data_IF_167700667448
#
_entry.id   IF_167700667448
#
_cell.length_a   1.000
_cell.length_b   1.000
_cell.length_c   1.000
_cell.angle_alpha   90.00
_cell.angle_beta   90.00
_cell.angle_gamma   90.00
#
_symmetry.space_group_name_H-M   'P 1'
#
loop_
_entity.id
_entity.type
_entity.pdbx_description
1 polymer ?
#
# COMPACT_ATOMS: atom_id res chain seq x y z
N UNK A 1 19.66 5.06 -2.31
CA UNK A 1 17.74 3.94 -2.79
C UNK A 1 17.03 4.56 -3.77
N UNK A 2 16.53 3.51 -4.09
CA UNK A 2 15.25 4.06 -5.44
C UNK A 2 14.30 2.81 -4.64
N UNK A 3 13.06 4.38 -5.05
CA UNK A 3 11.76 3.70 -4.41
C UNK A 3 10.52 3.85 -5.64
N UNK A 4 9.53 2.99 -6.01
CA UNK A 4 8.53 3.44 -6.93
C UNK A 4 7.30 4.18 -5.35
N UNK A 5 6.54 5.00 -6.10
CA UNK A 5 5.39 5.82 -5.78
C UNK A 5 4.17 5.44 -6.26
N UNK A 6 3.53 4.92 -5.65
CA UNK A 6 1.83 4.94 -6.39
C UNK A 6 1.39 5.21 -5.11
N UNK A 7 -0.17 6.00 -5.75
CA UNK A 7 -1.10 6.29 -4.81
C UNK A 7 -2.69 6.30 -5.64
N UNK A 8 -3.36 6.71 -4.58
CA UNK A 8 -4.94 6.59 -5.49
C UNK A 8 -5.02 5.51 -6.68
N UNK A 9 -4.96 4.23 -5.83
CA UNK A 9 -5.32 2.57 -6.94
C UNK A 9 -6.68 2.83 -7.05
N UNK A 10 -7.49 3.25 -6.57
CA UNK A 10 -9.29 2.69 -6.13
C UNK A 10 -9.73 1.57 -7.26
N UNK A 11 -8.86 0.59 -6.01
CA UNK A 11 -9.35 -0.86 -6.58
C UNK A 11 -10.98 -0.91 -6.32
N UNK A 12 -11.61 -1.80 -7.65
CA UNK A 12 -12.75 -1.47 -7.52
C UNK A 12 -13.55 -0.43 -8.08
N UNK A 13 -13.04 0.16 -8.45
CA UNK A 13 -13.67 1.36 -9.62
C UNK A 13 -14.43 0.99 -10.63
N UNK A 14 -15.88 1.57 -10.78
CA UNK A 14 -16.65 0.84 -11.83
C UNK A 14 -16.82 2.33 -12.78
N UNK A 15 -16.52 2.12 -14.33
CA UNK A 15 -16.82 3.26 -14.91
C UNK A 15 -17.97 3.09 -15.96
N UNK A 16 -19.11 3.62 -15.80
CA UNK A 16 -20.58 3.60 -16.43
C UNK A 16 -21.18 2.27 -16.18
N UNK A 17 -20.99 1.97 -14.51
CA UNK A 17 -21.56 0.21 -14.57
C UNK A 17 -20.75 -0.61 -14.86
N UNK A 18 -19.64 -0.30 -15.38
CA UNK A 18 -18.70 -1.79 -15.90
C UNK A 18 -17.52 -1.55 -14.97
N UNK A 19 -17.05 -2.97 -14.20
CA UNK A 19 -15.92 -3.30 -13.76
C UNK A 19 -14.80 -2.72 -14.45
N UNK A 20 -13.88 -2.28 -13.50
CA UNK A 20 -12.57 -2.39 -13.93
C UNK A 20 -11.41 -3.27 -13.31
N UNK A 21 -12.00 -3.54 -12.49
CA UNK A 21 -10.81 -5.12 -11.90
C UNK A 21 -9.77 -5.55 -13.02
N UNK A 22 -10.41 -5.94 -13.73
CA UNK A 22 -9.34 -6.69 -14.94
C UNK A 22 -8.36 -5.76 -15.22
N UNK A 23 -8.71 -4.75 -15.81
CA UNK A 23 -7.98 -3.70 -15.94
C UNK A 23 -7.34 -3.28 -15.07
N UNK A 24 -7.56 -2.62 -14.24
CA UNK A 24 -6.67 -2.94 -13.02
C UNK A 24 -5.75 -4.01 -12.50
N UNK A 25 -5.89 -5.32 -12.35
CA UNK A 25 -5.38 -6.42 -12.39
C UNK A 25 -3.82 -5.93 -13.48
N UNK A 26 -4.57 -6.10 -14.63
CA UNK A 26 -3.27 -5.89 -15.77
C UNK A 26 -2.41 -4.61 -15.70
N UNK A 27 -2.82 -3.84 -14.88
CA UNK A 27 -1.64 -2.68 -14.64
C UNK A 27 -1.22 -2.59 -13.06
N UNK A 28 -1.69 -3.23 -12.41
CA UNK A 28 -0.50 -3.88 -11.10
C UNK A 28 0.23 -4.86 -11.41
N UNK A 29 -0.45 -6.01 -12.48
CA UNK A 29 0.79 -6.81 -12.76
C UNK A 29 1.76 -6.19 -13.67
N UNK A 30 1.87 -4.87 -14.36
CA UNK A 30 2.96 -4.50 -15.19
C UNK A 30 4.02 -3.96 -13.89
N UNK A 31 3.02 -2.68 -13.21
CA UNK A 31 3.53 -2.20 -11.94
C UNK A 31 4.75 -3.22 -10.98
N UNK A 32 4.16 -4.58 -10.99
CA UNK A 32 5.17 -5.52 -10.14
C UNK A 32 6.01 -5.67 -11.26
N UNK A 33 6.36 -5.72 -12.53
CA UNK A 33 7.07 -6.22 -13.89
C UNK A 33 8.08 -4.88 -13.57
N UNK A 34 7.80 -3.76 -13.50
CA UNK A 34 8.32 -2.90 -13.64
C UNK A 34 9.48 -2.37 -11.96
N UNK A 35 9.00 -2.71 -10.74
CA UNK A 35 9.38 -2.66 -10.01
C UNK A 35 10.76 -3.69 -9.89
N UNK A 36 10.00 -4.80 -10.25
CA UNK A 36 11.48 -5.79 -10.22
C UNK A 36 12.87 -5.52 -11.28
N UNK A 37 12.33 -5.04 -12.03
CA UNK A 37 13.20 -4.67 -13.71
C UNK A 37 14.09 -3.75 -13.05
N UNK A 38 13.17 -2.85 -12.13
CA UNK A 38 14.66 -1.47 -11.84
C UNK A 38 15.13 -1.44 -10.43
N UNK A 39 15.17 -2.72 -10.13
CA UNK A 39 15.80 -3.33 -8.90
C UNK A 39 15.52 -2.02 -7.46
N UNK A 40 14.00 -1.75 -6.87
CA UNK A 40 13.37 -0.89 -6.54
C UNK A 40 13.90 -1.54 -4.89
N UNK A 41 14.04 -0.85 -3.94
CA UNK A 41 14.38 -1.09 -3.11
C UNK A 41 13.39 -1.05 -2.25
N UNK A 42 12.15 -0.45 -2.39
CA UNK A 42 10.98 -0.69 -1.87
C UNK A 42 9.65 0.30 -2.58
N UNK A 43 8.57 -0.17 -2.26
CA UNK A 43 7.52 0.69 -2.63
C UNK A 43 6.57 1.10 -1.98
N UNK A 44 6.27 2.69 -2.26
CA UNK A 44 5.64 3.29 -1.30
C UNK A 44 4.12 3.48 -2.10
N UNK A 45 3.70 3.22 -0.68
CA UNK A 45 1.92 3.19 -1.47
C UNK A 45 1.05 4.27 -0.71
N UNK A 46 0.53 5.54 -0.99
CA UNK A 46 0.52 6.10 -0.35
C UNK A 46 -1.43 6.71 -0.57
N UNK A 47 -1.63 5.59 0.22
CA UNK A 47 -3.20 5.98 0.56
C UNK A 47 -4.56 5.80 -0.73
N UNK A 48 -5.77 5.65 -0.47
CA UNK A 48 -7.14 5.22 -0.71
C UNK A 48 -6.84 4.02 -1.60
N UNK A 49 -6.25 2.85 -1.86
CA UNK A 49 -5.73 1.60 -2.46
C UNK A 49 -7.45 0.86 -2.47
N UNK A 50 -8.58 1.31 -2.20
CA UNK A 50 -9.89 0.88 -2.56
C UNK A 50 -10.59 1.67 -2.67
N UNK A 51 -11.70 2.22 -3.58
CA UNK A 51 -12.72 2.61 -4.08
C UNK A 51 -13.48 3.14 -3.33
N UNK A 52 -14.29 2.15 -2.47
CA UNK A 52 -14.61 2.20 -1.14
C UNK A 52 -14.32 2.07 0.31
N UNK A 53 -14.67 2.34 1.38
CA UNK A 53 -13.95 2.08 2.46
C UNK A 53 -14.64 0.55 2.94
N UNK A 54 -15.43 0.10 2.34
CA UNK A 54 -16.19 -1.53 2.03
C UNK A 54 -16.12 -2.00 0.34
N UNK A 55 -15.07 -2.39 0.43
CA UNK A 55 -14.69 -3.15 -0.83
C UNK A 55 -14.93 -4.73 -0.89
N UNK A 56 -15.38 -4.89 -2.05
CA UNK A 56 -15.44 -6.09 -2.81
C UNK A 56 -14.83 -6.98 -2.18
N UNK A 57 -15.26 -8.49 -2.36
CA UNK A 57 -14.28 -9.67 -2.34
C UNK A 57 -13.02 -9.78 -3.23
N UNK A 58 -13.83 -9.75 -4.31
CA UNK A 58 -12.85 -9.41 -5.42
C UNK A 58 -11.72 -8.06 -5.37
N UNK A 59 -12.18 -7.00 -4.99
CA UNK A 59 -11.19 -6.10 -4.92
C UNK A 59 -10.27 -5.99 -3.54
N UNK A 60 -10.87 -6.87 -2.89
CA UNK A 60 -9.60 -7.19 -1.49
C UNK A 60 -8.63 -8.02 -1.82
N UNK A 61 -9.53 -9.60 -3.07
CA UNK A 61 -8.58 -10.22 -3.52
C UNK A 61 -7.52 -9.86 -4.55
N UNK A 62 -8.15 -8.69 -5.44
CA UNK A 62 -6.85 -8.16 -5.99
C UNK A 62 -5.65 -7.41 -5.36
N UNK A 63 -6.00 -6.88 -4.14
CA UNK A 63 -5.10 -6.27 -3.53
C UNK A 63 -3.99 -7.28 -3.30
N UNK A 64 -4.70 -8.18 -2.34
CA UNK A 64 -3.98 -9.55 -1.53
C UNK A 64 -3.08 -10.07 -2.61
N UNK A 65 -3.41 -9.99 -4.07
CA UNK A 65 -3.01 -10.32 -5.10
C UNK A 65 -1.71 -9.82 -5.56
N UNK A 66 -1.59 -8.73 -5.58
CA UNK A 66 -0.80 -7.55 -5.55
C UNK A 66 0.13 -7.71 -4.55
N UNK A 67 0.04 -7.41 -3.49
CA UNK A 67 0.74 -7.54 -2.03
C UNK A 67 1.91 -9.17 -1.97
N UNK A 68 1.18 -10.02 -2.46
CA UNK A 68 1.78 -11.44 -2.90
C UNK A 68 2.46 -11.20 -3.38
N UNK A 69 2.41 -10.96 -4.71
CA UNK A 69 3.74 -10.97 -5.87
C UNK A 69 5.15 -10.25 -5.10
N UNK A 70 4.91 -8.97 -4.60
CA UNK A 70 5.45 -7.83 -4.27
C UNK A 70 6.36 -8.45 -3.12
N UNK A 71 5.67 -9.31 -2.46
CA UNK A 71 6.79 -10.03 -1.33
C UNK A 71 7.39 -11.31 -2.04
N UNK A 72 6.74 -12.12 -2.62
CA UNK A 72 7.48 -13.36 -3.53
C UNK A 72 8.59 -12.56 -4.35
N UNK A 73 8.35 -11.28 -4.45
CA UNK A 73 9.77 -10.54 -5.58
C UNK A 73 10.76 -9.87 -4.18
N UNK A 74 10.41 -10.09 -3.04
CA UNK A 74 11.53 -9.69 -1.79
C UNK A 74 11.82 -8.13 -2.21
N UNK A 75 10.28 -7.07 -2.56
CA UNK A 75 10.27 -5.90 -2.44
C UNK A 75 9.37 -5.48 -1.22
N UNK A 76 10.20 -4.66 -0.12
CA UNK A 76 9.36 -4.14 0.93
C UNK A 76 8.13 -3.03 0.51
N UNK A 77 6.88 -3.20 1.29
CA UNK A 77 6.13 -2.35 0.59
C UNK A 77 5.58 -1.60 1.91
N UNK A 78 5.60 -0.05 1.69
CA UNK A 78 5.32 0.94 2.94
C UNK A 78 4.23 1.98 2.79
N UNK A 79 3.15 1.08 3.42
CA UNK A 79 1.33 1.62 2.81
C UNK A 79 1.61 3.04 4.30
N UNK A 80 0.60 3.43 3.81
CA UNK A 80 -0.24 4.59 4.27
C UNK A 80 -1.88 4.96 3.84
N UNK A 81 -2.88 4.63 4.72
CA UNK A 81 -4.18 5.18 4.66
C UNK A 81 -4.20 5.76 4.22
N UNK A 82 -5.56 6.52 3.22
CA UNK A 82 -5.71 7.65 2.72
C UNK A 82 -7.15 7.72 2.94
N UNK A 83 -7.94 8.93 2.49
CA UNK A 83 -9.03 9.75 2.97
C UNK A 83 -10.06 8.19 2.66
N UNK A 84 -9.96 7.94 1.47
CA UNK A 84 -11.18 6.92 1.36
C UNK A 84 -11.06 5.60 1.86
N UNK A 85 -9.96 5.07 2.55
CA UNK A 85 -9.46 4.01 3.01
C UNK A 85 -10.00 3.79 4.49
N UNK A 86 -10.74 2.56 5.00
CA UNK A 86 -10.46 2.10 6.15
C UNK A 86 -8.94 2.29 6.90
N UNK A 87 -8.92 3.24 8.02
CA UNK A 87 -7.74 3.18 8.67
C UNK A 87 -7.62 2.04 9.39
N UNK A 88 -8.93 1.62 9.97
CA UNK A 88 -8.78 0.24 11.08
C UNK A 88 -8.60 -0.78 10.09
N UNK A 89 -9.33 -1.11 8.83
CA UNK A 89 -9.01 -2.21 8.03
C UNK A 89 -7.50 -2.27 7.55
N UNK A 90 -6.34 -0.68 7.34
CA UNK A 90 -5.47 -1.20 7.10
C UNK A 90 -4.73 -1.36 8.46
N UNK A 91 -4.91 -0.87 9.62
CA UNK A 91 -3.88 -1.19 10.94
C UNK A 91 -4.36 -2.24 11.23
N UNK A 92 -5.38 -2.81 11.15
CA UNK A 92 -5.50 -4.62 11.34
C UNK A 92 -4.30 -5.37 10.92
N UNK A 93 -4.08 -5.21 9.63
CA UNK A 93 -2.81 -6.19 9.04
C UNK A 93 -1.82 -5.86 9.38
N UNK A 94 -1.21 -4.74 10.20
CA UNK A 94 -0.30 -4.35 10.24
C UNK A 94 0.68 -4.81 10.97
N UNK A 95 0.41 -5.92 12.29
CA UNK A 95 1.07 -6.94 12.87
C UNK A 95 1.78 -8.27 11.87
N UNK A 96 0.24 -8.48 11.01
CA UNK A 96 0.34 -9.91 10.57
C UNK A 96 1.34 -9.89 9.25
N UNK A 97 1.71 -8.33 8.40
CA UNK A 97 2.37 -8.85 7.22
C UNK A 97 3.76 -7.99 7.60
N UNK A 98 3.78 -7.66 8.51
CA UNK A 98 5.04 -6.90 8.81
C UNK A 98 6.06 -7.78 8.76
N UNK A 99 6.20 -9.00 9.04
CA UNK A 99 7.45 -10.23 8.78
C UNK A 99 7.36 -10.34 7.35
N UNK A 100 7.01 -9.84 6.38
CA UNK A 100 6.73 -10.08 5.11
C UNK A 100 7.77 -9.04 4.26
N UNK A 101 7.82 -7.69 5.19
CA UNK A 101 8.55 -6.63 4.83
C UNK A 101 7.52 -6.07 4.36
N UNK A 102 6.05 -5.86 4.54
CA UNK A 102 4.96 -5.03 4.20
C UNK A 102 4.76 -4.25 5.60
N UNK A 103 4.70 -2.67 5.42
CA UNK A 103 4.79 -1.72 6.56
C UNK A 103 3.55 -1.17 6.47
N UNK A 104 2.72 -1.32 7.14
CA UNK A 104 1.56 -0.16 7.68
C UNK A 104 1.32 0.87 8.69
N UNK A 105 0.83 1.81 8.75
CA UNK A 105 0.21 2.56 9.57
C UNK A 105 -0.51 1.99 10.41
N UNK A 106 -0.19 2.16 11.69
CA UNK A 106 -1.07 1.78 13.06
C UNK A 106 -2.62 2.48 12.78
N UNK A 107 -3.37 3.03 13.87
CA UNK A 107 -4.33 3.66 14.37
C UNK A 107 -3.74 4.98 14.90
N UNK A 108 -3.74 5.81 14.59
CA UNK A 108 -3.10 7.16 14.91
C UNK A 108 -3.24 7.63 15.75
N UNK A 109 -2.91 7.42 16.80
CA UNK A 109 -2.78 8.14 18.41
C UNK A 109 -1.61 9.15 18.69
N UNK A 110 -1.45 9.93 18.00
CA UNK A 110 -0.43 11.26 18.55
C UNK A 110 0.94 11.22 17.45
N UNK A 111 1.49 10.23 17.57
CA UNK A 111 2.79 9.73 16.89
C UNK A 111 2.90 8.82 15.79
N UNK A 112 3.96 9.30 14.87
CA UNK A 112 4.55 8.81 13.47
C UNK A 112 5.20 7.76 13.84
N UNK A 113 4.81 6.59 13.06
CA UNK A 113 5.47 5.45 12.97
C UNK A 113 6.68 5.93 12.05
N UNK A 114 7.80 5.22 12.78
CA UNK A 114 9.26 5.29 11.77
C UNK A 114 9.72 4.27 11.62
N UNK A 115 10.23 4.28 10.65
CA UNK A 115 11.01 2.88 10.12
C UNK A 115 12.53 2.64 9.02
N UNK A 116 13.36 2.20 9.80
CA UNK A 116 14.73 2.80 9.55
C UNK A 116 15.28 1.86 8.57
N UNK A 117 15.57 2.48 7.53
CA UNK A 117 16.32 1.44 6.39
C UNK A 117 17.64 2.12 5.78
N UNK A 118 18.74 0.62 6.04
CA UNK A 118 20.10 1.52 5.43
C UNK A 118 20.06 0.81 4.40
N UNK A 119 20.95 1.14 3.55
CA UNK A 119 22.10 0.79 2.28
C UNK A 119 23.66 1.28 2.36
N UNK A 120 24.29 0.98 1.49
CA UNK A 120 25.29 1.26 1.62
C UNK A 120 25.87 3.06 1.49
N UNK A 121 24.84 3.40 1.36
CA UNK A 121 25.35 5.49 1.18
C UNK A 121 24.53 5.94 2.57
N UNK A 122 24.13 4.82 3.56
CA UNK A 122 23.65 5.60 4.70
C UNK A 122 21.83 4.91 5.05
N UNK A 123 21.82 5.86 6.12
CA UNK A 123 20.60 5.20 6.48
C UNK A 123 19.47 6.26 6.68
N UNK A 124 17.77 5.95 5.95
CA UNK A 124 16.87 6.90 5.32
C UNK A 124 15.69 6.05 6.28
N UNK A 125 15.18 7.19 7.15
CA UNK A 125 13.95 6.89 7.96
C UNK A 125 12.67 7.44 7.12
N UNK A 126 11.82 6.31 6.94
CA UNK A 126 10.31 6.44 6.20
C UNK A 126 9.38 6.71 7.20
N UNK A 127 9.00 7.71 7.33
CA UNK A 127 7.57 8.15 8.30
C UNK A 127 6.22 7.46 7.77
N UNK A 128 5.70 6.73 8.37
CA UNK A 128 4.34 6.56 7.83
C UNK A 128 3.10 7.08 8.68
N UNK A 129 2.78 8.19 7.80
CA UNK A 129 1.51 9.59 8.47
C UNK A 129 0.22 9.23 7.84
N UNK A 130 -0.72 8.48 8.12
CA UNK A 130 -2.03 8.18 7.44
C UNK A 130 -2.80 9.49 7.52
N UNK A 131 -3.94 9.40 6.50
CA UNK A 131 -4.67 10.47 6.13
C UNK A 131 -5.74 10.44 7.67
N UNK A 132 -5.57 11.58 8.35
CA UNK A 132 -5.88 12.05 9.51
C UNK A 132 -7.27 12.93 9.92
N UNK A 133 -8.36 12.00 9.83
CA UNK A 133 -9.69 12.93 9.64
C UNK A 133 -9.96 13.86 11.12
N UNK A 134 -11.11 14.78 10.55
CA UNK A 134 -11.23 15.65 11.16
C UNK A 134 -11.86 14.95 12.90
N UNK A 135 -11.26 15.15 14.17
CA UNK A 135 -11.58 14.74 15.29
C UNK A 135 -10.93 13.54 15.55
N UNK A 136 -10.12 12.66 14.76
CA UNK A 136 -9.20 11.97 15.36
C UNK A 136 -8.34 12.29 15.96
N UNK A 137 -8.07 11.50 17.15
CA UNK A 137 -7.36 11.83 18.13
C UNK A 137 -6.21 10.66 18.30
#
# INVERSE_FOLDING_TARGET
MKFAHLADLHIGKKLNGISLLEDQRYVLNQVVDIVKKEKVDGILLAGDFYQTSQPSSEALSLFDEFLGNLVKANIPCYMISGNHDSEQRIAYFSRLIRKANVFTNELFNGTIQTIKVEDEYGELNIHLLPFIKRGSK
#
